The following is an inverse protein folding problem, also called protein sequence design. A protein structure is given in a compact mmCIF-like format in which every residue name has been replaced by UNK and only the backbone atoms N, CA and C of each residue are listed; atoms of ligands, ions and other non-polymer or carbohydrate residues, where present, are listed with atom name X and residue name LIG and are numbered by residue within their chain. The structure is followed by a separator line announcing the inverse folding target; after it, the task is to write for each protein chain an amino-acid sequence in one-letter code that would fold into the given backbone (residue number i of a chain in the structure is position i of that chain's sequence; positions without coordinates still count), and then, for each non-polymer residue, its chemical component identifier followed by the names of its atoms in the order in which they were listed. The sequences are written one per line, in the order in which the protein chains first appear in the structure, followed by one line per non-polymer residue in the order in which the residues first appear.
data_IF_531526970492
#
_entry.id   IF_531526970492
#
_cell.length_a   1.000
_cell.length_b   1.000
_cell.length_c   1.000
_cell.angle_alpha   90.00
_cell.angle_beta   90.00
_cell.angle_gamma   90.00
#
_symmetry.space_group_name_H-M   'P 1'
#
loop_
_entity.id
_entity.type
_entity.pdbx_description
1 polymer ?
#
# COMPACT_ATOMS: atom_id res chain seq x y z
N UNK A 1 74.37 -45.67 0.79
CA UNK A 1 72.54 -46.30 1.24
C UNK A 1 71.97 -44.64 1.35
N UNK A 2 71.35 -43.65 0.84
CA UNK A 2 70.48 -42.62 1.03
C UNK A 2 69.39 -42.79 1.17
N UNK A 3 68.73 -42.52 2.44
CA UNK A 3 67.47 -42.98 2.80
C UNK A 3 66.52 -41.01 1.97
N UNK A 4 65.53 -41.38 1.51
CA UNK A 4 64.98 -39.95 1.00
C UNK A 4 63.99 -39.99 1.88
N UNK A 5 63.99 -39.05 2.93
CA UNK A 5 62.77 -38.66 3.95
C UNK A 5 61.79 -38.14 2.80
N UNK A 6 60.71 -38.51 2.27
CA UNK A 6 59.17 -38.11 1.93
C UNK A 6 58.68 -37.06 2.82
N UNK A 7 58.59 -35.83 2.68
CA UNK A 7 57.93 -34.65 3.41
C UNK A 7 56.68 -34.63 2.72
N UNK A 8 55.67 -35.41 3.34
CA UNK A 8 54.04 -34.90 3.19
C UNK A 8 53.97 -33.50 3.32
N UNK A 9 53.95 -32.55 2.79
CA UNK A 9 53.11 -31.13 3.02
C UNK A 9 51.54 -31.53 2.50
N UNK A 10 50.97 -31.74 4.18
CA UNK A 10 49.59 -32.15 3.92
C UNK A 10 48.88 -30.18 4.13
N UNK A 11 48.46 -30.04 2.75
CA UNK A 11 48.25 -28.62 2.87
C UNK A 11 46.51 -28.84 3.55
N UNK A 12 46.60 -28.15 4.61
CA UNK A 12 45.42 -27.76 5.34
C UNK A 12 44.58 -26.73 4.51
N UNK A 13 44.22 -27.07 3.76
CA UNK A 13 42.82 -26.24 3.03
C UNK A 13 41.80 -25.81 4.41
N UNK A 14 42.31 -24.67 4.79
CA UNK A 14 41.19 -24.51 5.87
C UNK A 14 40.03 -23.61 4.89
N UNK A 15 39.09 -25.16 5.38
CA UNK A 15 37.35 -24.13 5.05
C UNK A 15 37.28 -22.97 5.64
N UNK A 16 37.92 -21.74 5.09
CA UNK A 16 36.93 -20.61 5.53
C UNK A 16 35.70 -20.32 5.36
N UNK A 17 35.12 -21.42 6.50
CA UNK A 17 33.89 -21.18 6.81
C UNK A 17 33.36 -19.67 6.08
N UNK A 18 32.51 -19.19 5.95
CA UNK A 18 31.77 -18.36 5.90
C UNK A 18 31.09 -18.33 6.98
N UNK A 19 31.61 -17.28 8.35
CA UNK A 19 31.23 -17.26 9.21
C UNK A 19 29.73 -16.54 8.76
N UNK A 20 28.46 -17.15 9.52
CA UNK A 20 27.17 -16.36 9.01
C UNK A 20 26.94 -15.22 10.02
N UNK A 21 28.49 -14.45 10.25
CA UNK A 21 27.77 -13.24 10.60
C UNK A 21 28.02 -12.13 9.40
N UNK A 22 27.06 -12.39 8.65
CA UNK A 22 26.38 -11.13 7.68
C UNK A 22 25.42 -10.78 8.40
N UNK A 23 25.24 -9.64 8.25
CA UNK A 23 24.26 -8.86 9.45
C UNK A 23 22.85 -9.15 8.67
N UNK A 24 22.77 -10.26 9.03
CA UNK A 24 21.28 -10.59 8.94
C UNK A 24 19.97 -10.31 9.86
N UNK A 25 19.24 -9.54 10.10
CA UNK A 25 18.00 -9.37 11.00
C UNK A 25 17.18 -10.27 10.70
N UNK A 26 17.31 -11.11 11.89
CA UNK A 26 15.93 -12.13 11.41
C UNK A 26 14.87 -11.72 12.43
N UNK A 27 13.96 -11.37 11.81
CA UNK A 27 12.55 -11.13 12.74
C UNK A 27 12.18 -12.41 12.89
N UNK A 28 11.40 -12.48 13.73
CA UNK A 28 10.66 -13.18 15.09
C UNK A 28 9.47 -12.96 14.29
N UNK A 29 8.63 -13.53 13.94
CA UNK A 29 7.14 -13.98 13.93
C UNK A 29 6.65 -14.81 14.85
N UNK A 30 5.62 -13.93 16.09
CA UNK A 30 5.28 -13.57 17.24
C UNK A 30 4.55 -15.41 17.19
N UNK A 31 4.30 -16.02 17.87
CA UNK A 31 3.25 -17.36 18.02
C UNK A 31 1.85 -16.50 18.13
N UNK A 32 1.09 -17.13 17.34
CA UNK A 32 -0.15 -16.77 17.25
C UNK A 32 -0.60 -16.99 19.18
N UNK A 33 -1.40 -16.09 19.56
CA UNK A 33 -2.60 -16.01 21.30
C UNK A 33 -3.15 -17.03 21.27
N UNK A 34 -3.48 -18.02 22.23
CA UNK A 34 -4.61 -18.94 22.02
C UNK A 34 -5.55 -18.77 22.10
N UNK A 35 -6.68 -19.34 21.38
CA UNK A 35 -7.98 -18.61 21.21
C UNK A 35 -7.87 -18.35 20.00
N UNK A 36 -6.93 -17.35 19.04
CA UNK A 36 -7.17 -16.56 18.02
C UNK A 36 -7.29 -17.54 16.82
N UNK A 37 -7.56 -16.49 15.80
CA UNK A 37 -7.82 -17.25 14.18
C UNK A 37 -7.18 -16.34 13.60
N UNK A 38 -6.65 -16.59 12.15
CA UNK A 38 -6.57 -15.63 11.31
C UNK A 38 -7.42 -14.63 10.43
N UNK A 39 -7.27 -13.48 10.61
CA UNK A 39 -8.33 -12.84 9.63
C UNK A 39 -8.28 -12.94 8.14
N UNK A 40 -6.72 -13.70 7.70
CA UNK A 40 -7.15 -13.94 6.41
C UNK A 40 -8.52 -14.54 5.81
N UNK A 41 -9.26 -13.82 5.05
CA UNK A 41 -10.88 -14.64 4.24
C UNK A 41 -11.52 -14.03 5.44
N UNK A 42 -11.55 -13.57 6.56
CA UNK A 42 -12.42 -13.07 7.70
C UNK A 42 -13.69 -12.74 7.31
N UNK A 43 -14.66 -13.15 7.13
CA UNK A 43 -15.96 -12.86 6.59
C UNK A 43 -17.39 -12.34 8.35
N UNK A 44 -17.79 -11.31 8.00
CA UNK A 44 -18.44 -11.02 9.25
C UNK A 44 -20.20 -10.89 8.94
N UNK A 45 -20.56 -10.58 9.97
CA UNK A 45 -22.22 -10.23 9.39
C UNK A 45 -22.44 -9.09 9.00
N UNK A 46 -23.05 -9.20 7.72
CA UNK A 46 -23.65 -8.40 6.61
C UNK A 46 -24.27 -7.04 7.34
N UNK A 47 -24.17 -5.96 6.97
CA UNK A 47 -24.33 -4.22 7.54
C UNK A 47 -25.38 -4.19 6.39
N UNK A 48 -26.61 -3.89 6.64
CA UNK A 48 -27.49 -3.27 5.68
C UNK A 48 -27.03 -1.81 5.05
N UNK A 49 -26.64 -0.61 5.89
CA UNK A 49 -25.81 0.51 6.19
C UNK A 49 -24.99 0.75 7.11
N UNK A 50 -23.49 0.82 6.23
CA UNK A 50 -22.65 0.65 6.75
C UNK A 50 -22.46 2.23 7.62
N UNK A 51 -22.41 2.43 8.72
CA UNK A 51 -22.30 3.77 9.51
C UNK A 51 -21.03 3.83 9.59
N UNK A 52 -20.49 5.12 9.03
CA UNK A 52 -18.88 5.72 8.63
C UNK A 52 -18.62 6.89 9.90
N UNK A 53 -17.52 6.53 11.14
CA UNK A 53 -17.08 8.00 11.42
C UNK A 53 -15.59 8.19 11.28
N UNK A 54 -15.52 9.25 10.85
CA UNK A 54 -14.36 9.37 9.87
C UNK A 54 -13.30 10.51 11.36
N UNK A 55 -12.03 9.84 11.28
CA UNK A 55 -11.11 10.89 12.45
C UNK A 55 -9.96 10.79 11.35
N UNK A 56 -9.28 12.56 11.66
CA UNK A 56 -8.61 12.85 11.26
C UNK A 56 -9.67 14.08 9.99
N UNK A 57 -9.28 15.23 9.77
CA UNK A 57 -10.16 16.09 8.77
C UNK A 57 -9.20 16.74 7.92
N UNK A 58 -8.17 16.46 7.93
CA UNK A 58 -6.91 17.32 6.82
C UNK A 58 -7.31 17.14 5.19
N UNK A 59 -5.87 16.70 4.57
CA UNK A 59 -5.93 16.45 3.18
C UNK A 59 -7.02 15.48 2.71
N UNK A 60 -6.77 14.44 3.25
CA UNK A 60 -7.06 12.72 3.20
C UNK A 60 -8.31 12.72 3.43
N UNK A 61 -9.07 13.49 4.74
CA UNK A 61 -9.98 13.04 5.50
C UNK A 61 -11.41 14.03 4.59
N UNK A 62 -10.89 14.87 4.69
CA UNK A 62 -11.91 16.55 3.86
C UNK A 62 -12.25 15.94 2.86
N UNK A 63 -11.32 14.99 1.56
CA UNK A 63 -11.56 13.98 0.42
C UNK A 63 -12.43 13.60 0.70
N UNK A 64 -11.84 12.06 1.65
CA UNK A 64 -12.57 11.08 1.79
C UNK A 64 -14.45 11.48 2.76
N UNK A 65 -14.38 12.51 3.25
CA UNK A 65 -15.68 13.19 3.54
C UNK A 65 -16.46 13.47 2.31
N UNK A 66 -15.76 13.82 1.55
CA UNK A 66 -16.63 13.89 0.04
C UNK A 66 -17.24 13.11 -0.58
N UNK A 67 -16.02 11.64 -0.90
CA UNK A 67 -16.28 10.50 -1.62
C UNK A 67 -17.39 9.98 -1.31
N UNK A 68 -16.93 9.66 -0.24
CA UNK A 68 -18.06 8.38 0.55
C UNK A 68 -19.43 9.07 0.69
N UNK A 69 -19.64 9.99 0.38
CA UNK A 69 -21.11 10.59 -0.04
C UNK A 69 -21.80 10.08 -1.29
N UNK A 70 -20.82 9.51 -1.95
CA UNK A 70 -21.42 8.75 -3.34
C UNK A 70 -21.26 7.03 -3.45
N UNK A 71 -21.12 6.59 -2.70
CA UNK A 71 -20.35 5.53 -2.15
C UNK A 71 -22.16 4.71 -1.63
N UNK A 72 -22.28 3.96 -2.11
CA UNK A 72 -23.86 3.19 -1.53
C UNK A 72 -23.51 2.57 -0.93
N UNK A 73 -24.62 2.25 0.22
CA UNK A 73 -24.86 1.73 1.18
C UNK A 73 -24.03 1.50 2.28
N UNK A 74 -23.70 3.19 2.40
CA UNK A 74 -23.07 3.65 3.98
C UNK A 74 -23.50 5.18 4.16
N UNK A 75 -23.51 5.68 4.98
CA UNK A 75 -24.16 6.91 5.77
C UNK A 75 -22.84 7.45 6.73
N UNK A 76 -22.40 8.73 6.48
CA UNK A 76 -21.48 9.38 7.65
C UNK A 76 -21.83 9.51 8.63
N UNK A 77 -22.08 9.47 9.93
CA UNK A 77 -22.85 9.37 10.87
C UNK A 77 -21.76 9.83 12.13
N UNK A 78 -20.30 10.12 11.65
CA UNK A 78 -19.45 10.80 12.87
C UNK A 78 -18.28 11.34 12.02
N UNK A 79 -17.69 12.40 12.27
CA UNK A 79 -16.55 13.15 11.92
C UNK A 79 -15.67 13.61 13.29
N UNK A 80 -14.92 13.56 13.36
CA UNK A 80 -13.58 13.90 14.32
C UNK A 80 -12.05 14.47 13.91
N UNK A 81 -11.95 15.83 14.11
CA UNK A 81 -10.46 16.17 14.35
C UNK A 81 -9.94 16.90 15.59
N UNK A 82 -9.21 16.83 15.81
CA UNK A 82 -8.13 17.66 16.36
C UNK A 82 -8.32 19.22 16.72
N UNK A 83 -8.25 19.67 15.12
CA UNK A 83 -8.90 21.31 15.09
C UNK A 83 -10.51 21.39 14.56
N UNK A 84 -10.92 22.03 15.88
CA UNK A 84 -12.18 22.03 15.62
C UNK A 84 -12.80 23.05 14.47
N UNK A 85 -12.06 23.76 13.62
CA UNK A 85 -12.03 24.42 12.24
C UNK A 85 -12.70 23.50 11.18
N UNK A 86 -11.75 22.09 11.17
CA UNK A 86 -11.59 21.11 10.21
C UNK A 86 -12.62 20.45 10.77
N UNK A 87 -13.41 19.72 11.83
CA UNK A 87 -14.86 19.60 12.06
C UNK A 87 -15.88 20.54 12.06
N UNK A 88 -15.64 21.67 11.77
CA UNK A 88 -17.18 22.89 11.58
C UNK A 88 -17.07 22.86 9.91
N UNK A 89 -15.79 22.92 8.81
CA UNK A 89 -15.88 23.06 8.08
C UNK A 89 -16.63 21.58 6.86
N UNK A 90 -16.73 20.58 7.46
CA UNK A 90 -16.75 19.38 7.18
C UNK A 90 -17.58 19.09 7.66
N UNK A 91 -18.60 19.25 8.87
CA UNK A 91 -19.93 19.41 8.89
C UNK A 91 -21.05 20.13 8.39
N UNK A 92 -20.60 21.36 7.42
CA UNK A 92 -21.06 22.51 6.84
C UNK A 92 -20.80 21.80 5.74
N UNK A 93 -19.87 21.08 5.28
CA UNK A 93 -20.00 20.16 3.43
C UNK A 93 -21.13 19.11 3.39
N UNK A 94 -21.45 18.36 5.08
CA UNK A 94 -22.43 17.67 4.99
C UNK A 94 -23.22 17.89 5.02
N UNK A 95 -24.10 19.30 5.56
CA UNK A 95 -25.42 19.26 5.34
C UNK A 95 -25.68 20.53 4.16
N UNK A 96 -24.80 20.90 3.58
CA UNK A 96 -24.67 21.22 2.18
C UNK A 96 -25.18 20.43 1.22
N UNK A 97 -24.38 18.86 1.35
CA UNK A 97 -25.27 18.10 0.49
C UNK A 97 -26.56 17.26 1.14
N UNK A 98 -27.36 17.85 2.32
CA UNK A 98 -28.66 17.22 2.83
C UNK A 98 -28.08 16.13 4.26
N UNK A 99 -27.04 15.76 4.82
CA UNK A 99 -26.67 15.31 5.30
C UNK A 99 -26.34 16.02 7.00
N UNK A 100 -27.81 16.29 7.33
CA UNK A 100 -28.08 17.18 8.64
C UNK A 100 -27.80 16.23 10.11
N UNK A 101 -27.63 14.97 10.25
CA UNK A 101 -27.29 14.78 11.29
C UNK A 101 -26.22 13.60 11.20
N UNK A 102 -25.19 14.12 11.97
CA UNK A 102 -23.32 13.86 12.09
C UNK A 102 -22.98 14.06 13.44
N UNK A 103 -22.81 13.69 14.20
CA UNK A 103 -22.06 13.70 15.28
C UNK A 103 -20.99 14.35 15.36
N UNK A 104 -20.89 15.48 15.85
CA UNK A 104 -19.43 15.93 15.75
C UNK A 104 -18.33 15.94 16.95
N UNK A 105 -17.24 15.51 17.12
CA UNK A 105 -16.40 15.62 18.08
C UNK A 105 -14.84 15.77 17.44
N UNK A 106 -14.55 17.02 18.56
CA UNK A 106 -13.06 17.94 18.26
C UNK A 106 -12.50 18.50 19.34
N UNK A 107 -11.50 19.64 18.59
CA UNK A 107 -10.65 20.47 19.87
C UNK A 107 -10.21 19.93 20.80
N UNK A 108 -9.70 18.42 21.21
CA UNK A 108 -8.95 17.83 22.27
C UNK A 108 -8.34 16.72 21.37
N UNK A 109 -7.46 16.36 21.37
CA UNK A 109 -6.55 15.40 21.21
C UNK A 109 -6.81 14.10 21.85
N UNK A 110 -8.16 13.38 22.49
CA UNK A 110 -9.17 12.22 22.43
C UNK A 110 -10.20 12.27 22.14
N UNK A 111 -10.91 13.23 21.22
CA UNK A 111 -11.83 13.32 20.93
C UNK A 111 -12.22 12.16 20.07
N UNK A 112 -11.76 11.67 19.32
CA UNK A 112 -11.68 10.40 18.76
C UNK A 112 -12.13 9.16 19.45
N UNK A 113 -11.73 9.07 21.05
CA UNK A 113 -12.62 7.95 21.68
C UNK A 113 -13.95 8.29 21.62
N UNK A 114 -14.56 9.24 22.05
CA UNK A 114 -16.29 9.80 21.66
C UNK A 114 -16.62 8.50 20.69
N UNK A 115 -15.84 8.94 19.53
CA UNK A 115 -16.46 8.68 18.54
C UNK A 115 -16.18 7.37 17.84
N UNK A 116 -15.27 6.44 18.47
CA UNK A 116 -15.15 4.94 18.52
C UNK A 116 -16.29 4.51 19.34
N UNK A 117 -16.60 4.84 20.65
CA UNK A 117 -17.42 4.65 21.40
C UNK A 117 -18.73 5.18 20.69
N UNK A 118 -19.30 5.57 20.07
CA UNK A 118 -20.43 6.21 19.65
C UNK A 118 -21.06 4.64 18.96
N UNK A 119 -22.87 4.28 19.20
CA UNK A 119 -23.25 3.33 19.13
C UNK A 119 -23.60 3.31 17.39
N UNK A 120 -24.02 4.51 16.98
CA UNK A 120 -23.90 5.21 15.44
C UNK A 120 -23.02 4.85 14.49
N UNK A 121 -21.65 4.10 14.99
CA UNK A 121 -20.61 3.97 14.13
C UNK A 121 -20.19 2.55 13.50
N UNK A 122 -19.71 1.64 12.92
CA UNK A 122 -19.85 0.69 12.65
C UNK A 122 -18.30 0.25 11.77
N UNK A 123 -18.11 1.56 11.52
CA UNK A 123 -16.70 1.51 10.47
C UNK A 123 -15.91 2.92 11.08
N UNK A 124 -14.81 2.82 11.71
CA UNK A 124 -13.81 3.95 11.85
C UNK A 124 -12.92 4.01 10.81
N UNK A 125 -12.99 5.19 9.63
CA UNK A 125 -11.64 5.31 8.67
C UNK A 125 -11.11 6.43 9.57
N UNK A 126 -9.66 6.41 9.29
CA UNK A 126 -8.91 6.61 10.16
C UNK A 126 -7.36 7.30 9.44
N UNK A 127 -7.92 8.59 9.36
CA UNK A 127 -6.68 9.87 8.40
C UNK A 127 -6.12 11.11 8.95
N UNK A 128 -5.39 10.43 10.13
CA UNK A 128 -4.90 11.10 10.74
C UNK A 128 -3.21 10.99 10.49
N UNK A 129 -2.51 11.64 11.26
CA UNK A 129 -0.79 11.23 10.66
C UNK A 129 -0.62 9.97 11.14
N UNK A 130 0.14 9.59 11.12
CA UNK A 130 1.21 7.79 10.92
C UNK A 130 1.70 7.26 12.58
N UNK A 131 1.73 8.68 13.67
CA UNK A 131 1.64 8.21 15.14
C UNK A 131 0.41 8.21 15.68
N UNK A 132 -0.80 8.41 15.21
CA UNK A 132 -1.98 8.22 15.73
C UNK A 132 -2.89 6.59 15.10
N UNK A 133 -2.36 6.42 14.28
CA UNK A 133 -3.15 5.27 13.18
C UNK A 133 -3.21 4.57 14.17
N UNK A 134 -2.64 3.82 14.73
CA UNK A 134 -2.55 2.53 15.44
C UNK A 134 -3.28 2.37 16.70
N UNK A 135 -2.72 3.61 17.37
CA UNK A 135 -3.42 3.93 18.84
C UNK A 135 -5.02 3.73 18.82
N UNK A 136 -5.63 4.58 17.87
CA UNK A 136 -7.15 5.35 17.52
C UNK A 136 -7.71 3.68 16.72
N UNK A 137 -6.99 3.24 15.57
CA UNK A 137 -7.37 1.38 15.19
C UNK A 137 -7.78 0.24 16.26
N UNK A 138 -6.62 0.41 16.86
CA UNK A 138 -6.61 -0.51 18.28
C UNK A 138 -8.16 -0.28 19.43
N UNK A 139 -8.06 1.10 19.42
CA UNK A 139 -9.55 0.83 20.36
C UNK A 139 -10.83 1.58 19.51
N UNK A 140 -10.63 1.48 18.70
CA UNK A 140 -12.03 1.29 17.61
C UNK A 140 -12.19 -0.04 17.82
N UNK A 141 -11.28 -0.95 17.24
CA UNK A 141 -11.51 -2.33 17.37
C UNK A 141 -11.96 -2.90 18.77
N UNK A 142 -11.61 -2.52 19.54
CA UNK A 142 -11.94 -2.91 20.87
C UNK A 142 -13.40 -2.72 21.48
N UNK A 143 -13.67 -1.65 21.21
CA UNK A 143 -15.07 -0.80 20.69
C UNK A 143 -16.27 -1.60 20.06
N UNK A 144 -15.80 -2.44 19.41
CA UNK A 144 -16.04 -3.48 18.63
C UNK A 144 -16.36 -3.12 17.00
N UNK A 145 -15.46 -2.08 16.50
CA UNK A 145 -15.97 -1.17 15.41
C UNK A 145 -14.47 -2.02 14.09
N UNK A 146 -15.22 -2.12 12.91
CA UNK A 146 -14.38 -2.06 11.89
C UNK A 146 -13.59 -1.26 11.61
N UNK A 147 -11.99 -1.20 10.80
CA UNK A 147 -11.36 0.10 11.07
C UNK A 147 -10.60 0.06 9.48
N UNK A 148 -10.75 1.30 8.97
CA UNK A 148 -9.98 1.00 7.49
C UNK A 148 -8.48 2.68 7.82
N UNK A 149 -7.67 2.53 7.63
CA UNK A 149 -6.61 3.16 7.69
C UNK A 149 -6.12 3.62 6.71
N UNK A 150 -5.04 5.13 7.04
CA UNK A 150 -4.61 5.49 5.43
C UNK A 150 -3.36 4.96 5.80
N UNK A 151 -2.71 5.00 4.36
CA UNK A 151 -1.33 4.56 4.18
C UNK A 151 -0.23 5.66 4.94
N UNK A 152 0.94 4.99 5.36
CA UNK A 152 0.69 3.73 5.54
C UNK A 152 -0.17 3.13 7.28
N UNK A 153 -0.69 1.65 7.34
CA UNK A 153 -0.90 1.39 8.47
C UNK A 153 -0.58 2.07 10.20
N UNK A 154 0.90 1.29 9.82
CA UNK A 154 1.52 1.26 11.04
C UNK A 154 3.08 1.44 10.05
N UNK A 155 4.20 1.69 11.60
CA UNK A 155 5.58 2.59 10.84
C UNK A 155 6.69 1.61 11.84
N UNK A 156 5.86 0.42 12.62
CA UNK A 156 6.57 -0.16 13.36
C UNK A 156 6.25 -1.70 13.55
N UNK A 157 7.10 -2.89 13.74
CA UNK A 157 7.16 -4.34 13.75
C UNK A 157 5.77 -4.29 14.82
N UNK A 158 5.99 -4.05 15.87
CA UNK A 158 5.39 -3.69 17.00
C UNK A 158 3.69 -3.76 16.91
N UNK A 159 3.48 -2.10 16.17
CA UNK A 159 2.03 -1.79 15.96
C UNK A 159 1.22 -2.89 14.64
N UNK A 160 2.19 -3.09 13.88
CA UNK A 160 1.84 -3.96 12.50
C UNK A 160 1.16 -5.53 13.08
N UNK A 161 2.34 -5.97 14.26
CA UNK A 161 1.53 -7.21 15.00
C UNK A 161 0.51 -6.26 15.89
N UNK A 162 0.49 -5.47 16.83
CA UNK A 162 -0.80 -5.18 17.25
C UNK A 162 -1.79 -5.03 16.80
N UNK A 163 -1.90 -4.79 15.40
CA UNK A 163 -3.06 -4.98 14.26
C UNK A 163 -3.50 -5.89 14.18
N UNK A 164 -2.51 -7.27 13.73
CA UNK A 164 -2.99 -7.95 13.18
C UNK A 164 -3.80 -8.78 14.61
N UNK A 165 -3.08 -8.75 15.54
CA UNK A 165 -3.95 -9.30 16.66
C UNK A 165 -5.31 -8.74 17.33
N UNK A 166 -5.35 -7.76 17.35
CA UNK A 166 -6.47 -7.10 17.73
C UNK A 166 -7.61 -7.51 16.86
N UNK A 167 -7.42 -7.46 15.59
CA UNK A 167 -8.44 -7.84 14.64
C UNK A 167 -8.85 -9.15 14.64
N UNK A 168 -7.55 -10.11 15.06
CA UNK A 168 -8.20 -11.63 15.25
C UNK A 168 -8.68 -11.52 16.51
N UNK A 169 -8.25 -10.91 17.54
CA UNK A 169 -8.99 -10.85 19.03
C UNK A 169 -10.19 -10.76 18.78
N UNK A 170 -10.71 -9.84 18.24
CA UNK A 170 -12.23 -8.76 17.77
C UNK A 170 -13.07 -9.38 16.82
N UNK A 171 -12.41 -9.71 15.39
CA UNK A 171 -12.60 -10.37 14.68
C UNK A 171 -13.08 -9.68 14.17
N UNK A 172 -12.86 -8.04 13.55
CA UNK A 172 -13.04 -6.92 12.98
C UNK A 172 -12.27 -6.90 11.86
N UNK A 173 -12.73 -6.23 10.85
CA UNK A 173 -11.71 -5.87 9.46
C UNK A 173 -10.87 -4.76 9.77
N UNK A 174 -9.48 -4.75 9.51
CA UNK A 174 -8.65 -3.89 9.43
C UNK A 174 -8.15 -3.75 7.99
N UNK A 175 -8.57 -2.81 7.53
CA UNK A 175 -8.19 -2.70 6.10
C UNK A 175 -6.84 -1.21 6.10
N UNK A 176 -5.87 -1.38 5.35
CA UNK A 176 -4.96 -0.70 4.98
C UNK A 176 -5.91 0.25 3.27
N UNK A 177 -5.51 1.16 3.75
CA UNK A 177 -6.26 2.58 2.44
C UNK A 177 -5.75 2.45 1.26
N UNK A 178 -4.73 1.22 0.74
CA UNK A 178 -4.21 1.51 -0.43
C UNK A 178 -4.51 1.33 -1.47
N UNK A 179 -4.45 2.87 -2.24
CA UNK A 179 -6.00 3.27 -3.31
C UNK A 179 -5.44 2.27 -4.51
N UNK A 180 -3.84 2.21 -5.00
CA UNK A 180 -3.23 1.73 -6.14
C UNK A 180 -3.39 0.62 -6.54
N UNK A 181 -3.84 -0.13 -5.53
CA UNK A 181 -4.32 -1.65 -6.29
C UNK A 181 -5.82 -1.66 -6.69
N UNK A 182 -6.27 -0.38 -6.75
CA UNK A 182 -7.39 0.05 -7.48
C UNK A 182 -7.77 0.79 -8.80
N UNK A 183 -6.30 1.29 -9.11
CA UNK A 183 -6.03 1.85 -10.71
C UNK A 183 -6.54 0.72 -11.73
N UNK A 184 -7.02 1.56 -13.07
CA UNK A 184 -7.41 0.99 -14.01
C UNK A 184 -6.55 -0.02 -14.18
N UNK A 185 -5.54 0.38 -14.35
CA UNK A 185 -4.14 -0.67 -15.15
C UNK A 185 -3.76 -1.73 -13.97
N UNK A 186 -3.50 -1.68 -13.16
CA UNK A 186 -3.36 -2.78 -11.60
C UNK A 186 -4.85 -3.70 -11.75
N UNK A 187 -6.12 -3.37 -11.66
CA UNK A 187 -6.93 -4.12 -11.77
C UNK A 187 -7.08 -5.18 -12.95
N UNK A 188 -6.99 -4.03 -14.08
CA UNK A 188 -6.79 -5.08 -15.13
C UNK A 188 -5.51 -6.15 -15.62
N UNK A 189 -4.39 -5.49 -14.95
CA UNK A 189 -3.13 -6.75 -15.14
C UNK A 189 -3.94 -8.39 -14.31
N UNK A 190 -4.57 -7.62 -12.88
CA UNK A 190 -4.62 -8.42 -12.15
C UNK A 190 -5.37 -9.43 -12.31
N UNK A 191 -6.25 -9.51 -13.07
CA UNK A 191 -7.77 -10.10 -14.09
C UNK A 191 -7.08 -10.88 -14.61
N UNK A 192 -6.02 -10.22 -15.58
CA UNK A 192 -5.17 -11.07 -16.80
C UNK A 192 -4.18 -12.05 -16.32
N UNK A 193 -3.86 -11.65 -14.93
CA UNK A 193 -2.99 -12.73 -14.17
C UNK A 193 -3.26 -13.35 -13.32
N UNK A 194 -4.67 -13.39 -12.93
CA UNK A 194 -5.84 -14.56 -12.75
C UNK A 194 -6.38 -15.61 -13.53
N UNK A 195 -6.14 -14.90 -14.62
CA UNK A 195 -6.53 -16.01 -16.39
C UNK A 195 -5.56 -16.76 -16.74
N UNK A 196 -4.15 -16.40 -16.24
CA UNK A 196 -2.93 -16.84 -16.25
C UNK A 196 -2.35 -16.68 -17.74
N UNK A 197 -2.87 -15.02 -18.28
CA UNK A 197 -2.49 -14.37 -19.43
C UNK A 197 -1.02 -14.19 -19.44
N UNK A 198 -0.05 -13.93 -18.37
CA UNK A 198 1.25 -13.81 -18.15
C UNK A 198 2.07 -15.41 -18.12
N UNK A 199 1.51 -16.60 -17.84
CA UNK A 199 2.01 -17.62 -17.47
C UNK A 199 2.65 -17.59 -16.29
N UNK A 200 3.63 -18.03 -15.94
CA UNK A 200 4.41 -18.07 -14.05
C UNK A 200 5.02 -16.57 -14.03
N UNK A 201 4.29 -15.75 -13.32
CA UNK A 201 5.02 -14.85 -12.61
C UNK A 201 6.32 -15.12 -11.71
N UNK A 202 7.07 -14.16 -12.78
CA UNK A 202 8.76 -14.63 -11.86
C UNK A 202 9.33 -13.67 -11.54
N UNK A 203 9.10 -12.07 -11.92
CA UNK A 203 9.52 -10.87 -11.39
C UNK A 203 7.86 -9.89 -11.65
N UNK A 204 8.35 -9.05 -10.48
CA UNK A 204 7.58 -7.84 -10.47
C UNK A 204 7.83 -6.15 -10.08
N UNK A 205 7.49 -5.36 -10.25
CA UNK A 205 8.33 -4.06 -9.58
C UNK A 205 7.46 -3.44 -9.40
N UNK A 206 7.51 -2.32 -8.51
CA UNK A 206 6.54 -1.46 -7.96
C UNK A 206 7.13 -0.02 -7.44
N UNK A 207 6.88 0.91 -7.78
CA UNK A 207 7.36 1.93 -6.39
C UNK A 207 6.32 3.16 -6.09
N UNK A 208 7.09 4.30 -5.40
CA UNK A 208 6.65 5.56 -5.22
C UNK A 208 7.46 6.48 -5.44
N UNK A 209 7.46 7.41 -6.83
CA UNK A 209 8.32 8.20 -7.01
C UNK A 209 7.28 9.71 -7.47
N UNK A 210 7.32 10.37 -6.27
CA UNK A 210 6.87 11.52 -6.73
C UNK A 210 7.36 12.69 -5.86
N UNK A 211 7.99 13.83 -6.95
CA UNK A 211 8.34 15.17 -6.43
C UNK A 211 6.87 15.69 -5.44
N UNK A 212 7.51 15.70 -4.17
CA UNK A 212 6.57 16.14 -3.13
C UNK A 212 6.88 18.27 -3.13
N UNK A 213 7.77 18.77 -3.61
CA UNK A 213 8.34 19.90 -3.63
C UNK A 213 6.70 21.00 -3.85
N UNK A 214 5.49 20.54 -5.16
CA UNK A 214 4.64 21.20 -4.92
C UNK A 214 3.22 20.98 -4.09
N UNK A 215 4.03 20.40 -3.30
CA UNK A 215 3.10 19.72 -2.20
C UNK A 215 3.47 19.95 -0.80
N UNK A 216 4.10 21.02 -0.87
CA UNK A 216 5.37 21.82 0.86
C UNK A 216 4.06 22.09 1.26
N UNK A 217 2.74 22.43 1.62
CA UNK A 217 2.13 23.02 2.82
C UNK A 217 1.92 21.27 3.51
N UNK A 218 1.40 20.33 2.43
CA UNK A 218 0.69 19.15 3.05
C UNK A 218 1.45 18.07 3.34
N UNK A 219 2.99 18.64 2.46
CA UNK A 219 3.98 17.36 3.02
C UNK A 219 5.12 17.60 4.05
N UNK A 220 5.63 19.12 3.37
CA UNK A 220 7.07 19.73 3.84
C UNK A 220 7.68 19.98 5.27
N UNK A 221 6.19 21.15 5.18
CA UNK A 221 5.34 22.28 6.75
C UNK A 221 4.63 21.30 7.51
N UNK A 222 4.15 19.99 7.26
CA UNK A 222 3.81 19.00 7.99
C UNK A 222 4.65 18.17 9.40
N UNK A 223 4.05 17.58 10.03
CA UNK A 223 5.06 16.32 10.49
C UNK A 223 5.51 15.12 9.48
N UNK A 224 5.58 14.91 8.47
CA UNK A 224 6.15 14.02 7.98
C UNK A 224 7.87 14.73 7.83
N UNK A 225 8.27 15.72 7.33
CA UNK A 225 9.29 16.25 7.10
C UNK A 225 10.55 15.47 8.63
N UNK A 226 9.86 15.59 9.71
CA UNK A 226 10.78 15.52 11.16
C UNK A 226 10.58 13.72 10.93
N UNK A 227 9.72 12.96 10.31
CA UNK A 227 9.41 11.67 9.92
C UNK A 227 10.81 11.20 9.32
N UNK A 228 10.69 11.82 8.45
CA UNK A 228 12.16 11.17 7.20
C UNK A 228 13.33 11.79 7.84
N UNK A 229 13.42 12.64 8.62
CA UNK A 229 14.53 13.50 9.23
C UNK A 229 15.25 12.06 9.85
N UNK A 230 13.93 11.36 10.87
CA UNK A 230 14.14 10.39 12.06
C UNK A 230 14.66 9.48 11.26
N UNK A 231 14.05 9.01 10.62
CA UNK A 231 13.73 7.58 10.03
C UNK A 231 14.45 7.64 8.48
N UNK A 232 15.06 5.93 8.67
CA UNK A 232 15.82 5.68 7.47
C UNK A 232 14.97 4.19 6.67
N UNK A 233 15.52 4.27 4.98
CA UNK A 233 14.99 3.86 4.12
C UNK A 233 13.24 3.98 3.52
N UNK A 234 12.63 2.82 3.08
CA UNK A 234 11.52 3.02 2.27
C UNK A 234 10.63 3.51 3.19
N UNK A 235 10.18 4.99 3.77
CA UNK A 235 8.75 5.34 4.44
C UNK A 235 7.64 5.02 4.01
N UNK A 236 7.80 4.70 2.60
CA UNK A 236 6.13 4.77 2.50
C UNK A 236 5.96 3.52 1.24
N UNK A 237 6.71 2.22 1.53
CA UNK A 237 6.80 1.39 0.51
C UNK A 237 5.58 0.80 -0.26
N UNK A 238 4.15 1.79 0.45
CA UNK A 238 2.70 1.22 -0.29
C UNK A 238 2.01 0.77 -1.58
N UNK A 239 2.02 1.84 -2.16
CA UNK A 239 1.83 2.33 -3.45
C UNK A 239 2.48 1.28 -4.56
N UNK A 240 3.92 1.22 -4.19
CA UNK A 240 4.69 0.10 -5.08
C UNK A 240 4.25 -0.81 -4.88
N UNK A 241 4.18 -1.68 -2.97
CA UNK A 241 4.17 -2.86 -2.68
C UNK A 241 2.61 -3.31 -2.82
N UNK A 242 1.91 -2.70 -2.71
CA UNK A 242 0.11 -3.30 -2.59
C UNK A 242 -0.17 -3.81 -4.18
N UNK A 243 0.38 -3.11 -4.78
CA UNK A 243 -0.46 -3.53 -6.55
C UNK A 243 0.45 -5.20 -6.89
N UNK A 244 1.90 -5.15 -6.26
CA UNK A 244 2.53 -6.22 -6.56
C UNK A 244 2.20 -7.45 -6.41
N UNK A 245 2.05 -7.08 -4.78
CA UNK A 245 1.35 -8.37 -3.66
C UNK A 245 0.34 -9.02 -4.42
N UNK A 246 -0.62 -7.80 -4.74
CA UNK A 246 -1.96 -8.94 -5.23
C UNK A 246 -1.77 -9.58 -6.65
N UNK A 247 -0.75 -9.51 -7.61
CA UNK A 247 -0.25 -9.81 -8.39
C UNK A 247 0.11 -11.28 -8.03
N UNK A 248 0.94 -11.55 -7.10
CA UNK A 248 1.96 -12.73 -6.57
C UNK A 248 1.19 -13.36 -5.33
N UNK A 249 -0.01 -12.94 -5.25
CA UNK A 249 -1.01 -13.75 -4.21
C UNK A 249 0.11 -13.94 -2.27
N UNK A 250 0.40 -13.04 -2.39
CA UNK A 250 1.24 -12.72 -0.84
C UNK A 250 0.29 -13.12 0.08
N UNK A 251 0.58 -13.86 1.18
CA UNK A 251 -0.44 -14.63 2.28
C UNK A 251 -1.61 -15.01 1.65
N UNK A 252 -1.84 -15.21 0.10
CA UNK A 252 -2.51 -16.09 -0.33
C UNK A 252 -2.57 -17.11 -1.28
N UNK A 253 -1.06 -17.78 -1.27
CA UNK A 253 -0.09 -19.03 -2.35
C UNK A 253 1.40 -18.48 -1.74
N UNK A 254 1.45 -17.39 -2.19
CA UNK A 254 3.05 -16.57 -1.55
C UNK A 254 3.42 -15.72 -0.31
N UNK A 255 4.77 -15.96 0.07
CA UNK A 255 4.92 -14.85 0.93
C UNK A 255 6.50 -14.40 0.40
N UNK A 256 6.60 -13.30 1.51
CA UNK A 256 7.98 -12.73 1.73
C UNK A 256 8.88 -13.72 2.44
N UNK A 257 10.30 -13.72 1.73
CA UNK A 257 11.08 -14.67 2.43
C UNK A 257 12.34 -13.92 2.98
N UNK A 258 12.95 -13.49 2.01
CA UNK A 258 14.07 -12.47 2.81
C UNK A 258 14.09 -10.87 1.75
N UNK A 259 14.60 -10.09 2.12
CA UNK A 259 14.51 -8.52 1.94
C UNK A 259 16.51 -8.12 1.89
N UNK A 260 16.49 -7.34 1.05
CA UNK A 260 17.82 -6.54 0.86
C UNK A 260 17.49 -4.94 0.72
N UNK A 261 17.42 -4.25 1.28
CA UNK A 261 17.44 -2.91 1.28
C UNK A 261 18.70 -1.97 1.09
N UNK A 262 18.78 -1.10 0.17
CA UNK A 262 19.91 0.37 -0.11
C UNK A 262 18.93 1.03 -0.25
N UNK A 263 19.90 2.35 0.59
CA UNK A 263 19.06 3.46 0.34
C UNK A 263 20.59 4.71 -0.40
N UNK A 264 20.31 5.99 -0.85
CA UNK A 264 21.20 6.82 -1.50
C UNK A 264 22.02 7.68 -0.26
N UNK A 265 22.43 8.69 -0.25
CA UNK A 265 23.02 9.43 0.71
C UNK A 265 21.93 10.55 0.69
N UNK A 266 21.45 11.11 1.74
CA UNK A 266 20.70 12.19 2.21
C UNK A 266 21.11 13.64 1.80
N UNK A 267 20.60 14.04 0.42
CA UNK A 267 21.48 15.21 -0.28
C UNK A 267 20.12 15.83 -0.51
N UNK A 268 18.75 15.93 -0.76
CA UNK A 268 18.08 16.94 -1.18
C UNK A 268 16.78 17.10 0.56
N UNK A 269 17.14 15.77 1.37
CA UNK A 269 16.32 15.88 2.80
C UNK A 269 16.81 17.17 3.70
N UNK A 270 18.10 17.46 4.00
CA UNK A 270 18.57 18.26 4.48
C UNK A 270 18.36 20.10 4.41
N UNK A 271 18.70 19.82 2.50
CA UNK A 271 18.22 20.95 1.78
C UNK A 271 16.64 21.23 2.31
N UNK A 272 15.68 20.69 1.72
CA UNK A 272 14.19 20.73 2.64
C UNK A 272 14.17 20.95 4.24
N UNK A 273 14.71 20.50 4.55
CA UNK A 273 14.60 21.13 6.11
C UNK A 273 15.34 22.08 6.35
N UNK A 274 16.72 22.35 5.73
CA UNK A 274 17.18 23.88 5.87
C UNK A 274 16.18 25.68 5.24
N UNK A 275 15.49 25.09 4.06
CA UNK A 275 14.10 26.19 3.76
C UNK A 275 13.38 26.19 4.19
N UNK A 276 12.77 24.83 5.18
CA UNK A 276 11.68 25.27 6.45
C UNK A 276 12.29 25.83 7.46
N UNK A 277 13.24 25.49 8.11
CA UNK A 277 13.42 25.49 9.54
C UNK A 277 14.67 27.00 9.53
N UNK A 278 15.43 27.45 8.55
CA UNK A 278 16.45 28.26 8.22
C UNK A 278 17.86 27.97 8.88
N UNK A 279 17.47 26.69 9.25
CA UNK A 279 19.28 26.08 9.83
C UNK A 279 19.70 24.64 9.34
N UNK A 280 20.83 24.90 9.06
CA UNK A 280 21.05 23.59 8.99
C UNK A 280 20.87 22.39 9.54
N UNK A 281 20.54 21.24 9.04
CA UNK A 281 19.57 19.87 9.51
C UNK A 281 21.13 18.90 10.12
N UNK A 282 21.50 18.63 11.73
CA UNK A 282 22.71 17.86 11.64
C UNK A 282 22.91 17.27 11.15
N UNK A 283 21.59 16.26 11.23
CA UNK A 283 21.42 14.65 11.37
C UNK A 283 20.09 14.48 10.54
N UNK A 284 20.11 13.64 9.50
CA UNK A 284 18.80 13.50 8.31
C UNK A 284 19.13 12.23 8.07
N UNK A 285 17.98 11.56 8.23
CA UNK A 285 18.41 9.55 7.94
C UNK A 285 18.03 9.05 6.57
N UNK A 286 16.90 9.75 6.35
CA UNK A 286 16.37 9.21 5.08
C UNK A 286 17.12 9.87 3.88
N UNK A 287 17.46 8.66 3.01
CA UNK A 287 18.12 8.63 1.37
C UNK A 287 16.90 9.34 0.71
N UNK A 288 17.82 9.45 0.18
CA UNK A 288 16.73 10.50 -1.25
C UNK A 288 16.06 9.33 -2.00
N UNK A 289 16.99 8.46 -2.26
CA UNK A 289 16.59 7.28 -3.43
C UNK A 289 16.90 6.09 -2.83
N UNK A 290 15.18 5.18 -2.20
CA UNK A 290 15.64 3.70 -1.73
C UNK A 290 15.01 2.61 -2.64
N UNK A 291 15.94 1.80 -2.48
CA UNK A 291 15.35 0.51 -3.64
C UNK A 291 16.02 -1.11 -2.63
N UNK A 292 14.66 -1.63 -2.66
CA UNK A 292 14.54 -2.60 -1.81
C UNK A 292 14.49 -4.36 -2.61
N UNK A 293 15.14 -5.29 -2.67
CA UNK A 293 14.77 -6.56 -3.36
C UNK A 293 14.52 -7.38 -2.49
N UNK A 294 13.24 -7.74 -2.80
CA UNK A 294 12.84 -8.96 -1.77
C UNK A 294 12.38 -10.20 -2.59
N UNK A 295 12.78 -11.78 -2.08
CA UNK A 295 12.33 -12.79 -2.55
C UNK A 295 11.08 -13.16 -1.60
N UNK A 296 10.70 -13.95 -2.65
CA UNK A 296 9.30 -15.05 -2.62
C UNK A 296 10.00 -16.41 -1.83
N UNK A 297 9.08 -16.98 -0.64
CA UNK A 297 9.02 -18.59 -0.67
C UNK A 297 9.23 -19.11 -2.18
N UNK A 298 8.38 -18.92 -2.89
CA UNK A 298 8.00 -19.61 -3.99
C UNK A 298 9.33 -19.11 -5.28
N UNK A 299 10.26 -17.83 -5.01
CA UNK A 299 11.43 -17.97 -5.53
C UNK A 299 11.58 -16.62 -6.57
N UNK A 300 9.87 -16.03 -6.54
CA UNK A 300 10.16 -14.97 -7.22
C UNK A 300 10.40 -13.81 -6.83
N UNK A 301 10.81 -12.27 -7.19
CA UNK A 301 11.38 -11.47 -6.99
C UNK A 301 10.63 -10.40 -6.88
N UNK A 302 11.05 -9.25 -6.25
CA UNK A 302 10.36 -8.07 -6.32
C UNK A 302 11.62 -6.74 -5.71
N UNK A 303 11.12 -5.73 -6.85
CA UNK A 303 11.82 -4.80 -6.73
C UNK A 303 11.01 -3.31 -6.48
N UNK A 304 11.00 -2.74 -5.20
CA UNK A 304 10.16 -1.76 -4.67
C UNK A 304 11.13 -0.89 -4.35
N UNK A 305 11.03 0.62 -5.00
CA UNK A 305 11.65 1.66 -5.34
C UNK A 305 10.98 2.67 -4.25
N UNK A 306 11.40 3.83 -4.08
CA UNK A 306 10.60 5.30 -3.42
C UNK A 306 11.54 5.99 -3.18
N UNK A 307 11.14 7.39 -3.81
CA UNK A 307 12.03 8.52 -3.96
C UNK A 307 10.76 9.63 -4.05
N UNK A 308 10.85 10.72 -3.32
CA UNK A 308 9.83 11.38 -3.26
C UNK A 308 10.55 13.41 -2.81
N UNK A 309 12.12 13.25 -2.77
CA UNK A 309 12.66 14.32 -2.65
C UNK A 309 13.65 14.72 -3.90
N UNK A 310 13.38 14.09 -5.16
CA UNK A 310 14.64 14.61 -5.97
C UNK A 310 13.20 15.27 -7.35
N UNK A 311 13.50 15.67 -7.97
CA UNK A 311 12.94 16.32 -9.41
C UNK A 311 12.58 15.12 -10.27
N UNK A 312 12.00 14.07 -9.92
CA UNK A 312 11.81 13.07 -10.70
C UNK A 312 10.41 13.13 -11.31
N UNK A 313 10.03 12.67 -12.70
CA UNK A 313 8.67 12.93 -13.11
C UNK A 313 7.92 11.74 -12.30
N UNK A 314 6.82 12.04 -12.01
CA UNK A 314 5.74 11.45 -11.09
C UNK A 314 5.63 9.84 -12.30
N UNK A 315 5.94 8.59 -10.95
CA UNK A 315 5.78 7.54 -11.85
C UNK A 315 5.55 6.60 -10.62
N UNK A 316 4.33 6.11 -10.36
CA UNK A 316 4.16 4.81 -9.79
C UNK A 316 4.31 3.69 -10.70
N UNK A 317 5.59 3.32 -10.58
CA UNK A 317 6.30 1.98 -11.24
C UNK A 317 5.16 0.67 -10.84
N UNK A 318 4.89 0.38 -12.19
CA UNK A 318 4.56 -1.10 -11.63
C UNK A 318 4.50 -2.04 -13.01
N UNK A 319 5.08 -2.77 -12.74
CA UNK A 319 6.08 -4.22 -13.86
C UNK A 319 5.44 -5.47 -13.22
N UNK A 320 4.99 -6.22 -14.02
CA UNK A 320 4.88 -7.70 -14.08
C UNK A 320 5.59 -8.27 -14.94
N UNK A 321 6.44 -9.32 -14.92
CA UNK A 321 7.20 -10.14 -15.71
C UNK A 321 6.89 -11.32 -15.37
N UNK A 322 6.27 -12.23 -16.42
CA UNK A 322 6.09 -13.61 -16.55
C UNK A 322 6.60 -14.53 -17.53
N UNK A 323 6.49 -15.91 -17.57
CA UNK A 323 7.07 -16.77 -18.68
C UNK A 323 6.70 -16.74 -20.11
N UNK A 324 4.65 -15.76 -20.47
CA UNK A 324 4.73 -15.71 -21.31
C UNK A 324 4.05 -14.11 -21.37
N UNK A 325 4.29 -13.47 -20.77
CA UNK A 325 4.20 -11.79 -20.74
C UNK A 325 4.97 -10.71 -19.98
N UNK A 326 4.46 -9.82 -19.97
CA UNK A 326 4.97 -8.66 -19.65
C UNK A 326 3.84 -7.45 -19.65
N UNK A 327 3.59 -6.80 -18.19
CA UNK A 327 3.00 -5.75 -18.31
C UNK A 327 3.72 -4.35 -17.73
N UNK A 328 3.94 -3.01 -18.17
CA UNK A 328 4.50 -1.74 -17.74
C UNK A 328 3.66 -1.32 -18.06
N UNK A 329 3.05 -0.34 -16.51
CA UNK A 329 2.14 1.09 -16.27
C UNK A 329 2.96 2.25 -17.20
N UNK A 330 4.20 2.29 -16.44
CA UNK A 330 5.17 3.66 -16.87
C UNK A 330 6.78 3.77 -17.55
N UNK A 331 6.86 4.47 -18.41
CA UNK A 331 5.85 5.90 -18.51
C UNK A 331 4.79 5.84 -19.89
N UNK A 332 4.62 4.70 -20.45
CA UNK A 332 3.85 4.29 -21.06
C UNK A 332 3.03 2.61 -20.98
N UNK A 333 1.61 2.87 -20.55
CA UNK A 333 1.10 1.51 -20.54
C UNK A 333 1.03 0.73 -21.80
N UNK A 334 1.55 -0.41 -21.02
CA UNK A 334 1.94 -1.20 -22.46
C UNK A 334 1.89 -3.16 -21.75
N UNK A 335 1.50 -3.95 -23.02
CA UNK A 335 1.14 -5.13 -22.51
C UNK A 335 2.33 -5.55 -23.75
N UNK A 336 3.10 -6.79 -23.42
CA UNK A 336 3.66 -7.74 -24.27
C UNK A 336 3.04 -8.61 -24.27
N UNK A 337 2.77 -9.50 -24.77
CA UNK A 337 3.00 -10.97 -24.68
C UNK A 337 3.22 -12.16 -25.98
N UNK A 338 3.23 -13.33 -25.39
CA UNK A 338 4.03 -14.26 -26.00
C UNK A 338 3.25 -14.97 -27.70
N UNK A 339 2.08 -15.12 -27.31
CA UNK A 339 0.93 -15.25 -28.34
C UNK A 339 1.27 -16.09 -29.58
N UNK A 340 2.06 -16.08 -30.36
CA UNK A 340 2.89 -16.27 -31.59
C UNK A 340 4.27 -16.36 -31.32
N UNK A 341 4.35 -16.30 -30.63
CA UNK A 341 6.16 -16.25 -30.46
C UNK A 341 6.66 -18.00 -30.97
N UNK A 342 7.20 -18.30 -31.80
CA UNK A 342 7.57 -19.83 -32.28
C UNK A 342 9.22 -19.57 -31.49
N UNK A 343 9.72 -20.37 -30.69
CA UNK A 343 11.09 -20.40 -30.24
C UNK A 343 12.11 -20.43 -31.63
N UNK A 344 11.75 -20.77 -32.46
CA UNK A 344 12.40 -21.07 -33.77
C UNK A 344 12.82 -19.58 -34.09
N UNK A 345 11.74 -18.56 -33.96
CA UNK A 345 12.03 -17.58 -34.96
C UNK A 345 13.06 -16.20 -34.16
N UNK A 346 13.47 -16.76 -32.94
CA UNK A 346 14.47 -15.95 -32.96
C UNK A 346 13.93 -14.74 -32.16
N UNK A 347 15.12 -13.62 -32.32
CA UNK A 347 14.65 -12.17 -31.17
C UNK A 347 13.89 -11.28 -32.50
N UNK A 348 14.14 -11.47 -33.49
CA UNK A 348 12.60 -11.45 -34.08
C UNK A 348 11.28 -11.33 -33.96
N UNK A 349 11.21 -12.35 -33.09
CA UNK A 349 9.96 -12.98 -32.99
C UNK A 349 9.06 -11.83 -31.21
N UNK A 350 9.89 -10.74 -30.54
CA UNK A 350 9.39 -9.84 -30.24
C UNK A 350 9.40 -8.46 -30.79
N UNK A 351 9.12 -8.65 -31.97
CA UNK A 351 8.46 -7.64 -33.14
C UNK A 351 7.16 -6.78 -31.95
N UNK A 352 7.24 -5.10 -33.12
CA UNK A 352 6.23 -4.54 -31.90
C UNK A 352 4.72 -4.77 -32.66
N UNK A 353 4.56 -5.70 -32.92
CA UNK A 353 3.33 -6.40 -33.24
C UNK A 353 2.89 -7.13 -32.06
N UNK A 354 3.37 -7.43 -30.87
CA UNK A 354 3.06 -8.02 -29.72
C UNK A 354 2.85 -7.27 -28.91
N UNK A 355 3.16 -6.04 -28.86
CA UNK A 355 3.03 -5.20 -27.85
C UNK A 355 1.70 -4.11 -28.15
N UNK A 356 0.82 -4.22 -26.98
CA UNK A 356 -0.60 -4.31 -26.80
C UNK A 356 -0.22 -2.35 -26.65
N UNK A 357 -0.47 -1.43 -26.45
CA UNK A 357 -0.37 -0.39 -26.15
C UNK A 357 -1.80 0.78 -27.01
N UNK A 358 -1.99 2.11 -26.38
CA UNK A 358 -2.90 2.70 -26.55
C UNK A 358 -4.81 1.92 -26.94
N UNK A 359 -4.67 1.96 -27.73
CA UNK A 359 -6.85 1.38 -28.52
C UNK A 359 -6.44 -0.57 -28.57
N UNK A 360 -5.27 -1.04 -29.06
CA UNK A 360 -4.92 -2.01 -28.37
C UNK A 360 -4.74 -2.65 -27.09
N UNK A 361 -4.27 -1.94 -26.33
CA UNK A 361 -3.88 -2.18 -24.91
C UNK A 361 -5.83 -2.49 -24.60
N UNK A 362 -6.43 -0.98 -24.82
CA UNK A 362 -8.25 -0.94 -24.35
C UNK A 362 -8.76 -2.62 -24.70
N UNK A 363 -8.53 -2.74 -25.93
CA UNK A 363 -9.14 -4.43 -26.69
C UNK A 363 -9.11 -5.23 -26.00
N UNK A 364 -7.75 -5.67 -25.70
CA UNK A 364 -6.95 -6.94 -24.71
C UNK A 364 -7.60 -6.62 -23.68
N UNK A 365 -7.55 -5.82 -22.80
CA UNK A 365 -8.24 -5.47 -21.29
C UNK A 365 -9.51 -5.86 -21.24
N UNK A 366 -10.27 -5.19 -22.53
CA UNK A 366 -11.69 -5.81 -22.29
C UNK A 366 -12.19 -6.86 -23.20
N UNK A 367 -11.02 -8.05 -23.03
CA UNK A 367 -11.27 -9.32 -23.17
C UNK A 367 -11.10 -10.38 -21.68
N UNK A 368 -10.61 -9.25 -20.70
CA UNK A 368 -10.55 -9.82 -19.49
C UNK A 368 -11.31 -9.04 -18.48
N UNK A 369 -12.98 -9.19 -18.39
CA UNK A 369 -13.76 -8.27 -17.77
C UNK A 369 -13.35 -8.58 -16.57
N UNK A 370 -13.64 -7.13 -15.62
CA UNK A 370 -13.52 -7.16 -13.98
C UNK A 370 -14.71 -6.34 -13.74
N UNK A 371 -15.72 -6.40 -12.71
CA UNK A 371 -16.40 -6.13 -12.57
C UNK A 371 -16.38 -4.67 -12.49
N UNK A 372 -15.19 -4.03 -12.11
CA UNK A 372 -15.20 -3.01 -11.58
C UNK A 372 -14.09 -2.23 -12.75
N UNK A 373 -14.53 -2.94 -13.74
CA UNK A 373 -13.85 -1.89 -14.97
C UNK A 373 -15.01 -1.65 -16.03
N UNK A 374 -16.29 -2.07 -15.57
CA UNK A 374 -17.24 -1.60 -16.45
C UNK A 374 -17.30 0.09 -16.38
N UNK A 375 -17.49 0.63 -18.09
CA UNK A 375 -17.53 1.71 -18.56
C UNK A 375 -18.28 2.33 -17.99
N UNK A 376 -19.21 1.94 -17.45
CA UNK A 376 -20.34 3.66 -16.51
C UNK A 376 -19.59 3.96 -15.65
N UNK A 377 -19.39 2.69 -14.23
CA UNK A 377 -18.64 2.71 -13.58
C UNK A 377 -17.37 3.19 -13.02
N UNK A 378 -16.31 3.26 -14.47
CA UNK A 378 -15.44 3.49 -14.84
C UNK A 378 -15.37 5.46 -14.50
N UNK A 379 -16.71 5.61 -15.26
CA UNK A 379 -16.85 6.88 -15.56
C UNK A 379 -16.90 7.65 -14.60
N UNK A 380 -17.99 7.21 -13.93
CA UNK A 380 -18.67 7.30 -12.46
C UNK A 380 -17.61 7.59 -11.26
N UNK A 381 -16.55 6.93 -11.58
CA UNK A 381 -15.71 6.65 -10.28
C UNK A 381 -14.49 8.03 -10.70
N UNK A 382 -14.60 7.97 -12.09
CA UNK A 382 -13.32 9.16 -12.21
C UNK A 382 -13.90 10.49 -12.09
N UNK A 383 -14.97 10.91 -12.55
CA UNK A 383 -16.50 12.04 -11.83
C UNK A 383 -16.39 12.31 -10.64
N UNK A 384 -16.23 11.31 -9.41
CA UNK A 384 -15.98 11.27 -8.15
C UNK A 384 -14.59 11.96 -7.70
N UNK A 385 -13.85 11.33 -8.22
CA UNK A 385 -12.41 11.42 -8.42
C UNK A 385 -11.50 10.98 -7.10
N UNK A 386 -10.33 11.69 -6.69
CA UNK A 386 -9.26 10.96 -5.91
C UNK A 386 -8.58 9.97 -6.72
N UNK A 387 -7.92 10.58 -6.78
CA UNK A 387 -6.37 10.28 -7.86
C UNK A 387 -6.66 9.12 -9.32
N UNK A 388 -7.99 10.15 -9.73
CA UNK A 388 -8.51 9.93 -10.68
C UNK A 388 -9.65 8.98 -10.88
N UNK A 389 -9.88 8.53 -9.58
CA UNK A 389 -10.94 7.62 -9.59
C UNK A 389 -10.42 6.21 -8.78
N UNK A 390 -9.21 6.08 -8.30
CA UNK A 390 -9.05 5.01 -7.82
C UNK A 390 -9.36 5.07 -6.16
N UNK A 391 -9.03 6.41 -5.46
CA UNK A 391 -9.86 5.93 -4.10
C UNK A 391 -11.24 5.93 -4.00
N UNK A 392 -12.45 6.29 -4.72
CA UNK A 392 -13.60 6.25 -4.77
C UNK A 392 -13.61 4.43 -5.05
N UNK A 393 -12.92 4.23 -6.03
CA UNK A 393 -13.28 2.43 -5.88
C UNK A 393 -12.76 1.37 -5.05
N UNK A 394 -11.79 1.85 -4.07
CA UNK A 394 -11.47 1.62 -2.92
C UNK A 394 -12.28 2.11 -1.54
N UNK A 395 -12.75 2.73 -1.49
CA UNK A 395 -14.02 3.18 -0.84
C UNK A 395 -15.08 2.53 -1.26
N UNK A 396 -15.62 2.80 -2.54
CA UNK A 396 -16.66 1.63 -2.50
C UNK A 396 -16.35 0.05 -2.40
N UNK A 397 -15.49 -0.23 -2.51
CA UNK A 397 -15.25 -1.54 -2.39
C UNK A 397 -15.05 -2.30 -1.08
N UNK A 398 -14.56 -1.47 -0.33
CA UNK A 398 -14.67 -1.79 1.54
C UNK A 398 -16.02 -1.67 2.05
N UNK A 399 -16.77 -0.53 1.67
CA UNK A 399 -18.07 -0.78 2.26
C UNK A 399 -19.13 -1.52 1.09
N UNK A 400 -18.72 -2.20 -0.47
CA UNK A 400 -19.31 -3.49 -0.36
C UNK A 400 -19.12 -4.75 -0.02
N UNK A 401 -18.07 -4.88 0.44
CA UNK A 401 -17.31 -5.98 1.90
C UNK A 401 -17.80 -6.24 2.35
N UNK A 402 -18.01 -5.28 3.44
CA UNK A 402 -18.43 -5.03 4.70
C UNK A 402 -20.87 -5.18 4.37
N UNK A 403 -20.88 -4.48 3.78
CA UNK A 403 -22.13 -4.36 3.52
C UNK A 403 -22.93 -6.08 2.78
N UNK A 404 -21.88 -6.96 2.69
CA UNK A 404 -22.22 -8.02 2.04
C UNK A 404 -21.62 -8.98 3.14
N UNK A 405 -20.98 -8.67 3.87
CA UNK A 405 -20.53 -9.56 4.80
C UNK A 405 -19.16 -10.52 3.75
N UNK A 406 -18.42 -9.86 2.98
CA UNK A 406 -17.36 -10.66 2.45
C UNK A 406 -16.23 -10.24 3.04
N UNK A 407 -15.06 -10.95 2.67
CA UNK A 407 -13.37 -10.86 2.83
C UNK A 407 -13.11 -9.62 2.16
N UNK A 408 -12.96 -8.52 2.58
CA UNK A 408 -11.61 -7.45 2.21
C UNK A 408 -11.06 -7.68 0.99
N UNK A 409 -10.40 -6.86 -0.01
CA UNK A 409 -9.48 -7.42 -1.20
C UNK A 409 -8.10 -7.28 -0.59
N UNK A 410 -7.67 -6.45 0.38
CA UNK A 410 -6.46 -6.05 1.19
C UNK A 410 -6.45 -6.69 3.02
#
# INVERSE_FOLDING_TARGET
MKKWFLLLAIAALSFVSCNENVNVIKTVVPERPAGQESVLGLRTEPIETVRIGIVGLGMRGASAVDRLTYVPDCAITAICDIEQDRVDRSAARLLARGIEKVQTFGGESESWRGLCESPDVDLVYICTDWKTHVPIALYAMECGKHVAIEVPAATTLDDIWALINMSEKTRKHCMMLENCVYDFFEMSTLAMAQEGVFGEVIHVEGAYHHCLDPYWNEYWESWRLEFNKENRGDVYPTHGIGPVCQVLNIHRGDRMKTLVSMDTKPINGPKIYQLKNGTPCPEFQNGDQTSTLIRTENGKTMLIQHDVMTPRPYDRLYQVVGTDGYAGKYPVQLYCLRENASLAEGYDALGTEKIYSGEALKELQAKYPNALMNPEFVEFARSVGGHGGMDFIMDYRLVYCLHNGLPLDM
#
